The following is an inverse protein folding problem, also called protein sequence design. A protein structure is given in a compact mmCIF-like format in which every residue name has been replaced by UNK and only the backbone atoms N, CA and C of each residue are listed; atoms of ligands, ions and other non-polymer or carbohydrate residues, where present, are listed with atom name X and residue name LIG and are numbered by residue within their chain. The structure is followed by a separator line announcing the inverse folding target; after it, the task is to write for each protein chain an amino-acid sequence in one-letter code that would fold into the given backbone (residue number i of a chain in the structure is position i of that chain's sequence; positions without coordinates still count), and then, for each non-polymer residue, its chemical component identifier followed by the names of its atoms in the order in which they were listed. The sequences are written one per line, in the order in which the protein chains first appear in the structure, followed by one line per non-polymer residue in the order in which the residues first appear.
data_IF_455015079560
#
_entry.id   IF_455015079560
#
_cell.length_a   1.000
_cell.length_b   1.000
_cell.length_c   1.000
_cell.angle_alpha   90.00
_cell.angle_beta   90.00
_cell.angle_gamma   90.00
#
_symmetry.space_group_name_H-M   'P 1'
#
loop_
_entity.id
_entity.type
_entity.pdbx_description
1 polymer ?
#
# COMPACT_ATOMS: atom_id res chain seq x y z
N UNK A 1 12.19 3.75 -7.13
CA UNK A 1 10.51 3.59 -7.12
C UNK A 1 9.53 5.03 -7.14
N UNK A 2 8.41 4.71 -7.80
CA UNK A 2 7.50 5.70 -8.05
C UNK A 2 6.46 5.41 -7.36
N UNK A 3 5.71 6.80 -7.19
CA UNK A 3 4.68 6.77 -6.35
C UNK A 3 3.38 5.54 -6.98
N UNK A 4 3.33 5.42 -8.44
CA UNK A 4 2.21 4.30 -8.38
C UNK A 4 3.33 2.71 -7.71
N UNK A 5 4.07 2.74 -8.19
CA UNK A 5 4.97 1.37 -7.43
C UNK A 5 4.68 1.69 -5.83
N UNK A 6 4.74 2.39 -5.81
CA UNK A 6 4.34 2.31 -3.75
C UNK A 6 2.90 2.08 -3.47
N UNK A 7 2.52 2.71 -3.91
CA UNK A 7 0.58 2.58 -4.27
C UNK A 7 -0.06 1.18 -4.16
N UNK A 8 0.70 0.67 -5.54
CA UNK A 8 0.33 -0.80 -6.06
C UNK A 8 1.13 -1.44 -5.05
N UNK A 9 2.47 -1.63 -4.16
CA UNK A 9 2.57 -2.74 -4.11
C UNK A 9 2.29 -2.61 -2.57
N UNK A 10 1.44 -1.34 -1.83
CA UNK A 10 1.31 -1.05 -0.58
C UNK A 10 -0.51 -1.81 -0.53
N UNK A 11 -1.29 -1.67 -1.96
CA UNK A 11 -2.43 -2.40 -2.08
C UNK A 11 -2.44 -3.76 -1.97
N UNK A 12 -1.71 -4.48 -2.36
CA UNK A 12 -1.38 -5.52 -2.54
C UNK A 12 -1.06 -5.99 -1.52
N UNK A 13 -0.44 -5.59 -0.65
CA UNK A 13 0.20 -5.89 0.82
C UNK A 13 -1.34 -6.32 1.47
N UNK A 14 -1.72 -5.12 1.63
CA UNK A 14 -3.47 -5.17 2.48
C UNK A 14 -4.09 -6.28 1.74
N UNK A 15 -3.93 -6.45 0.30
CA UNK A 15 -5.41 -7.42 0.10
C UNK A 15 -4.55 -8.64 0.67
N UNK A 16 -3.68 -9.36 0.99
CA UNK A 16 -3.53 -10.42 1.82
C UNK A 16 -4.31 -10.42 2.69
N UNK A 17 -4.71 -9.82 3.76
CA UNK A 17 -5.33 -9.45 4.63
C UNK A 17 -6.59 -10.05 4.38
N UNK A 18 -7.32 -10.24 3.04
CA UNK A 18 -8.92 -9.55 2.63
C UNK A 18 -8.81 -11.03 2.38
N UNK A 19 -10.44 -11.74 3.70
CA UNK A 19 -10.82 -12.71 3.26
C UNK A 19 -11.52 -12.90 2.22
N UNK A 20 -12.78 -11.84 2.19
CA UNK A 20 -13.63 -11.86 0.95
C UNK A 20 -13.11 -11.33 -0.07
N UNK A 21 -13.00 -12.55 -1.20
CA UNK A 21 -12.71 -12.13 -2.67
C UNK A 21 -13.80 -11.32 -3.14
N UNK A 22 -15.02 -11.53 -2.80
CA UNK A 22 -16.30 -10.41 -3.59
C UNK A 22 -15.85 -8.61 -3.52
N UNK A 23 -15.31 -8.53 -1.81
CA UNK A 23 -15.09 -7.11 -1.52
C UNK A 23 -13.46 -6.55 -2.45
N UNK A 24 -12.54 -7.43 -2.68
CA UNK A 24 -11.51 -7.01 -2.93
C UNK A 24 -11.38 -6.15 -4.51
N UNK A 25 -11.98 -6.24 -5.14
CA UNK A 25 -12.16 -4.83 -6.48
C UNK A 25 -12.61 -3.95 -5.92
N UNK A 26 -13.83 -3.86 -5.04
CA UNK A 26 -13.89 -2.60 -4.26
C UNK A 26 -12.76 -2.03 -3.45
N UNK A 27 -12.46 -2.86 -1.97
CA UNK A 27 -11.59 -1.83 -1.93
C UNK A 27 -9.70 -1.81 -2.70
N UNK A 28 -9.90 -2.60 -3.37
CA UNK A 28 -8.20 -1.99 -4.40
C UNK A 28 -8.68 -0.90 -5.05
N UNK A 29 -9.77 -0.77 -5.48
CA UNK A 29 -9.90 0.80 -6.00
C UNK A 29 -10.07 1.75 -4.75
N UNK A 30 -10.84 1.72 -3.54
CA UNK A 30 -11.05 2.77 -3.01
C UNK A 30 -9.47 2.84 -1.84
N UNK A 31 -9.01 2.37 -1.87
CA UNK A 31 -7.55 1.79 -1.27
C UNK A 31 -6.23 2.38 -1.90
N UNK A 32 -6.70 2.34 -2.80
CA UNK A 32 -5.75 3.27 -4.01
C UNK A 32 -5.90 4.49 -4.12
N UNK A 33 -7.13 4.77 -3.91
CA UNK A 33 -7.66 6.12 -4.18
C UNK A 33 -7.46 7.07 -3.03
N UNK A 34 -7.78 6.43 -1.32
CA UNK A 34 -7.49 7.16 -0.42
C UNK A 34 -5.67 7.07 -0.60
N UNK A 35 -5.11 6.05 -0.80
CA UNK A 35 -3.37 6.41 -0.59
C UNK A 35 -3.05 7.86 -1.71
N UNK A 36 -4.03 7.84 -3.05
CA UNK A 36 -3.27 8.93 -3.59
C UNK A 36 -3.98 10.61 -3.56
N UNK A 37 -4.99 10.41 -2.70
CA UNK A 37 -5.43 11.78 -2.57
C UNK A 37 -5.15 11.76 -0.88
N UNK A 38 -5.01 11.11 0.08
CA UNK A 38 -4.64 11.71 1.51
C UNK A 38 -3.21 11.42 1.70
N UNK A 39 -2.28 11.16 0.89
CA UNK A 39 -1.25 10.68 1.18
C UNK A 39 -0.17 11.37 0.43
N UNK A 40 0.68 12.38 0.55
CA UNK A 40 2.09 12.65 -0.37
C UNK A 40 2.76 11.72 -0.79
N UNK A 41 3.46 12.24 -1.84
CA UNK A 41 4.54 11.27 -1.65
C UNK A 41 5.68 11.06 -0.59
N UNK A 42 5.70 11.56 -0.23
CA UNK A 42 6.74 11.39 1.06
C UNK A 42 6.46 10.31 2.53
N UNK A 43 4.43 10.91 2.49
CA UNK A 43 4.17 10.04 3.65
C UNK A 43 3.85 8.51 3.03
N UNK A 44 4.16 8.56 1.42
CA UNK A 44 4.07 7.22 1.16
C UNK A 44 5.18 6.56 1.03
N UNK A 45 6.31 7.06 0.92
CA UNK A 45 7.39 6.19 1.10
C UNK A 45 7.86 5.85 2.66
N UNK A 46 7.35 6.33 3.32
CA UNK A 46 7.45 6.74 4.70
C UNK A 46 6.45 5.34 4.86
N UNK A 47 5.36 5.35 4.66
CA UNK A 47 4.40 4.14 5.01
C UNK A 47 5.07 2.62 4.43
N UNK A 48 5.97 3.12 3.56
CA UNK A 48 6.14 1.46 2.28
C UNK A 48 7.54 1.00 3.10
N UNK A 49 8.08 2.76 3.84
CA UNK A 49 8.85 1.37 4.49
C UNK A 49 8.58 1.17 5.80
N UNK A 50 7.56 1.46 6.61
CA UNK A 50 7.08 0.79 7.77
C UNK A 50 6.67 -0.58 7.26
N UNK A 51 6.26 -0.95 6.14
CA UNK A 51 5.60 -2.04 5.85
C UNK A 51 6.35 -3.04 5.12
N UNK A 52 7.52 -2.63 4.33
CA UNK A 52 8.50 -3.45 3.71
C UNK A 52 9.94 -3.39 3.83
N UNK A 53 10.36 -2.12 5.08
CA UNK A 53 11.72 -1.47 5.21
C UNK A 53 11.90 -2.21 6.45
N UNK A 54 11.76 -2.75 7.34
CA UNK A 54 11.80 -3.62 8.45
C UNK A 54 12.55 -4.64 8.55
N UNK A 55 12.56 -5.30 7.39
CA UNK A 55 13.06 -5.97 6.90
C UNK A 55 14.23 -5.84 6.58
N UNK A 56 14.83 -4.83 6.16
CA UNK A 56 15.75 -4.73 5.01
C UNK A 56 16.55 -4.01 7.06
N UNK A 57 16.02 -3.06 8.03
CA UNK A 57 16.92 -2.98 8.88
C UNK A 57 17.23 -3.59 9.79
N UNK A 58 16.73 -5.11 10.15
CA UNK A 58 16.90 -5.94 11.15
C UNK A 58 18.36 -6.53 11.12
N UNK A 59 18.99 -5.80 9.86
CA UNK A 59 20.71 -6.32 9.93
C UNK A 59 21.07 -5.66 10.68
#
# INVERSE_FOLDING_TARGET
MTREQMIEELTEFELHNIPAVDLISFFVFKYKEVLDTNFSTEELAQKYNEVFGDAEVVH
#
